data_IF_358891224930
#
_entry.id   IF_358891224930
#
_cell.length_a   1.000
_cell.length_b   1.000
_cell.length_c   1.000
_cell.angle_alpha   90.00
_cell.angle_beta   90.00
_cell.angle_gamma   90.00
#
_symmetry.space_group_name_H-M   'P 1'
#
loop_
_entity.id
_entity.type
_entity.pdbx_description
1 polymer ?
#
# COMPACT_ATOMS: atom_id res chain seq x y z
N UNK A 1 15.16 -32.87 -4.55
CA UNK A 1 13.22 -32.61 -4.81
C UNK A 1 13.87 -32.03 -5.79
N UNK A 2 13.18 -32.45 -7.02
CA UNK A 2 12.81 -31.94 -8.26
C UNK A 2 11.35 -30.84 -7.75
N UNK A 3 12.06 -29.60 -8.22
CA UNK A 3 10.94 -28.21 -8.21
C UNK A 3 10.08 -28.62 -9.86
N UNK A 4 8.79 -27.77 -9.61
CA UNK A 4 8.00 -27.75 -10.60
C UNK A 4 8.47 -26.90 -11.77
N UNK A 5 9.69 -25.93 -12.10
CA UNK A 5 10.32 -25.58 -12.62
C UNK A 5 11.39 -26.37 -13.64
N UNK A 6 12.12 -27.58 -12.63
CA UNK A 6 12.81 -28.75 -13.71
C UNK A 6 12.06 -29.03 -13.91
N UNK A 7 10.71 -29.68 -13.96
CA UNK A 7 9.86 -30.51 -14.25
C UNK A 7 9.08 -29.79 -15.76
N UNK A 8 8.75 -28.02 -15.45
CA UNK A 8 8.94 -27.74 -16.88
C UNK A 8 10.10 -27.93 -17.87
N UNK A 9 10.88 -26.70 -17.46
CA UNK A 9 12.00 -27.22 -18.71
C UNK A 9 12.51 -28.82 -19.04
N UNK A 10 11.97 -29.84 -18.18
CA UNK A 10 12.68 -31.21 -19.19
C UNK A 10 10.78 -31.13 -19.96
N UNK A 11 9.93 -30.94 -19.93
CA UNK A 11 8.52 -31.02 -20.17
C UNK A 11 8.96 -30.36 -21.43
N UNK A 12 9.27 -28.90 -21.43
CA UNK A 12 9.21 -27.79 -22.00
C UNK A 12 9.87 -28.23 -23.45
N UNK A 13 11.03 -29.25 -23.53
CA UNK A 13 12.02 -29.60 -24.62
C UNK A 13 11.50 -30.24 -25.52
N UNK A 14 10.29 -31.53 -25.01
CA UNK A 14 9.27 -31.96 -25.96
C UNK A 14 7.86 -31.70 -26.99
N UNK A 15 7.19 -31.07 -24.93
CA UNK A 15 6.16 -30.77 -25.57
C UNK A 15 5.99 -29.14 -24.85
N UNK A 16 6.21 -28.17 -25.66
CA UNK A 16 6.26 -26.73 -25.55
C UNK A 16 5.12 -26.13 -24.79
N UNK A 17 3.92 -26.36 -25.20
CA UNK A 17 2.46 -25.79 -24.96
C UNK A 17 2.33 -26.21 -23.28
N UNK A 18 2.38 -27.69 -23.18
CA UNK A 18 2.57 -28.43 -21.80
C UNK A 18 3.33 -28.42 -20.85
N UNK A 19 5.11 -28.19 -21.60
CA UNK A 19 5.64 -27.36 -20.63
C UNK A 19 5.95 -25.98 -20.11
N UNK A 20 4.60 -24.75 -20.98
CA UNK A 20 4.75 -23.57 -20.80
C UNK A 20 3.51 -23.56 -19.55
N UNK A 21 2.92 -24.30 -19.72
CA UNK A 21 1.16 -24.88 -18.82
C UNK A 21 1.46 -25.19 -17.33
N UNK A 22 3.02 -25.68 -17.02
CA UNK A 22 3.81 -25.64 -15.49
C UNK A 22 4.37 -24.80 -15.17
N UNK A 23 4.34 -24.12 -13.91
CA UNK A 23 4.76 -22.83 -13.85
C UNK A 23 6.07 -23.40 -13.05
N UNK A 24 7.03 -22.37 -13.56
CA UNK A 24 8.47 -22.59 -13.58
C UNK A 24 9.40 -22.26 -14.75
N UNK A 25 8.90 -22.31 -15.87
CA UNK A 25 9.31 -21.17 -16.91
C UNK A 25 7.88 -20.23 -17.48
N UNK A 26 8.49 -19.38 -16.39
CA UNK A 26 8.02 -17.74 -17.15
C UNK A 26 6.35 -17.41 -16.90
N UNK A 27 5.76 -18.47 -16.10
CA UNK A 27 4.20 -17.59 -15.64
C UNK A 27 4.25 -17.97 -14.12
N UNK A 28 3.08 -16.87 -14.01
CA UNK A 28 2.99 -16.62 -12.55
C UNK A 28 2.03 -17.37 -11.86
N UNK A 29 2.52 -18.31 -10.68
CA UNK A 29 1.98 -19.58 -9.85
C UNK A 29 0.21 -19.08 -9.29
N UNK A 30 -0.60 -20.09 -9.85
CA UNK A 30 -1.68 -19.80 -9.62
C UNK A 30 -2.61 -21.02 -10.85
N UNK A 31 -3.49 -22.05 -9.72
CA UNK A 31 -4.69 -22.70 -10.48
C UNK A 31 -4.66 -23.83 -11.61
N UNK A 32 -3.40 -23.43 -12.59
CA UNK A 32 -3.01 -23.93 -13.52
C UNK A 32 -2.39 -25.60 -13.46
N UNK A 33 -1.75 -25.66 -11.99
CA UNK A 33 -0.68 -26.49 -12.06
C UNK A 33 -1.01 -27.92 -11.56
N UNK A 34 -2.93 -27.93 -11.04
CA UNK A 34 -3.05 -29.51 -10.97
C UNK A 34 -3.51 -29.86 -12.45
N UNK A 35 -3.67 -29.07 -12.94
CA UNK A 35 -4.27 -29.39 -14.62
C UNK A 35 -2.97 -29.92 -15.66
N UNK A 36 -2.07 -29.40 -15.55
CA UNK A 36 -0.96 -29.58 -16.72
C UNK A 36 -0.46 -30.69 -15.58
N UNK A 37 0.09 -30.62 -14.70
CA UNK A 37 -0.06 -31.95 -13.64
C UNK A 37 -0.59 -33.54 -13.82
N UNK A 38 -1.72 -33.25 -13.57
CA UNK A 38 -2.55 -34.36 -13.58
C UNK A 38 -2.88 -35.06 -15.31
N UNK A 39 -2.32 -34.35 -16.15
CA UNK A 39 -2.68 -33.91 -17.81
C UNK A 39 -1.41 -34.92 -18.15
N UNK A 40 -0.31 -34.54 -17.69
CA UNK A 40 1.17 -35.11 -17.38
C UNK A 40 1.26 -36.96 -17.19
N UNK A 41 0.90 -36.48 -15.66
CA UNK A 41 1.02 -38.14 -14.93
C UNK A 41 -0.36 -39.05 -15.18
N UNK A 42 -1.56 -38.23 -15.94
CA UNK A 42 -2.39 -39.52 -16.25
C UNK A 42 -1.70 -39.93 -18.07
N UNK A 43 -0.84 -39.18 -18.38
CA UNK A 43 -0.12 -39.54 -19.52
C UNK A 43 1.21 -40.67 -19.48
N UNK A 44 1.53 -40.38 -18.66
CA UNK A 44 2.37 -41.24 -18.09
C UNK A 44 2.51 -42.33 -17.37
N UNK A 45 1.24 -42.24 -16.30
CA UNK A 45 0.33 -43.06 -15.80
C UNK A 45 1.16 -43.05 -13.87
N UNK A 46 1.70 -41.98 -13.65
CA UNK A 46 2.32 -41.91 -12.64
C UNK A 46 2.00 -41.04 -11.53
N UNK A 47 2.34 -40.75 -10.51
CA UNK A 47 1.66 -40.03 -9.77
C UNK A 47 2.20 -38.29 -10.26
N UNK A 48 1.17 -37.28 -9.81
CA UNK A 48 1.10 -36.01 -10.17
C UNK A 48 2.29 -35.11 -9.38
N UNK A 49 3.26 -35.64 -9.36
CA UNK A 49 4.75 -35.28 -8.15
C UNK A 49 5.83 -34.98 -8.52
N UNK A 50 6.58 -33.75 -8.89
CA UNK A 50 7.69 -33.14 -9.35
C UNK A 50 8.70 -34.69 -9.22
N UNK A 51 9.09 -35.28 -8.75
CA UNK A 51 10.06 -36.43 -8.34
C UNK A 51 9.53 -37.59 -9.41
N UNK A 52 8.10 -37.98 -9.21
CA UNK A 52 7.76 -39.23 -10.32
C UNK A 52 7.55 -39.15 -11.69
N UNK A 53 7.24 -37.73 -12.05
CA UNK A 53 7.50 -37.53 -13.05
C UNK A 53 8.72 -37.08 -13.87
N UNK A 54 9.92 -36.77 -13.00
CA UNK A 54 10.83 -36.69 -13.58
C UNK A 54 11.68 -38.16 -13.41
N UNK A 55 11.10 -39.05 -12.69
CA UNK A 55 11.96 -40.40 -12.74
C UNK A 55 11.42 -41.19 -14.01
N UNK A 56 9.94 -40.89 -14.33
CA UNK A 56 9.30 -41.36 -15.27
C UNK A 56 9.92 -41.17 -16.54
N UNK A 57 10.10 -39.75 -16.72
CA UNK A 57 10.64 -39.30 -17.98
C UNK A 57 12.51 -39.37 -18.25
N UNK A 58 12.90 -39.93 -17.27
CA UNK A 58 14.18 -40.32 -17.25
C UNK A 58 14.36 -41.59 -17.33
N UNK A 59 13.44 -42.30 -16.99
CA UNK A 59 13.59 -44.22 -17.03
C UNK A 59 13.06 -44.03 -18.52
N UNK A 60 11.96 -43.64 -18.70
CA UNK A 60 11.32 -43.89 -19.84
C UNK A 60 10.93 -42.86 -21.08
N UNK A 61 12.22 -43.57 -22.37
CA UNK A 61 12.48 -42.70 -23.62
C UNK A 61 10.62 -42.78 -24.03
N UNK A 62 10.00 -44.15 -24.37
CA UNK A 62 8.74 -43.49 -24.87
C UNK A 62 7.70 -42.65 -24.10
N UNK A 63 8.45 -42.22 -23.00
CA UNK A 63 7.43 -41.25 -22.30
C UNK A 63 7.36 -39.66 -23.35
N UNK A 64 8.34 -39.69 -23.86
CA UNK A 64 8.52 -38.14 -24.52
C UNK A 64 7.68 -38.67 -25.39
N UNK A 65 7.18 -39.62 -26.20
CA UNK A 65 6.29 -39.87 -27.61
C UNK A 65 4.75 -39.92 -27.05
N UNK A 66 4.22 -40.11 -25.85
CA UNK A 66 3.20 -40.38 -25.27
C UNK A 66 3.10 -38.72 -24.86
N UNK A 67 3.99 -37.70 -24.49
CA UNK A 67 3.53 -36.52 -24.19
C UNK A 67 3.31 -36.05 -25.61
N UNK A 68 4.29 -35.86 -26.18
CA UNK A 68 4.14 -34.96 -27.82
C UNK A 68 2.59 -35.64 -28.42
N UNK A 69 2.07 -36.77 -27.83
CA UNK A 69 0.53 -37.49 -28.67
C UNK A 69 -0.10 -36.49 -27.63
N UNK A 70 0.02 -36.18 -26.46
CA UNK A 70 -1.04 -35.68 -25.34
C UNK A 70 -0.90 -34.62 -25.91
N UNK A 71 0.25 -34.27 -26.13
CA UNK A 71 -0.59 -32.38 -26.78
C UNK A 71 -0.68 -32.05 -28.29
N UNK A 72 -0.73 -32.77 -28.83
CA UNK A 72 -1.22 -33.56 -30.31
C UNK A 72 -2.50 -33.26 -29.89
N UNK A 73 -3.20 -34.15 -29.54
CA UNK A 73 -4.15 -34.22 -28.81
C UNK A 73 -5.28 -32.96 -28.21
N UNK A 74 -4.45 -32.49 -27.60
CA UNK A 74 -4.98 -31.13 -26.76
C UNK A 74 -4.41 -29.74 -26.88
N UNK A 75 -4.15 -29.78 -28.50
CA UNK A 75 -3.82 -28.26 -29.10
C UNK A 75 -4.92 -27.48 -29.08
N UNK A 76 -5.62 -27.43 -29.52
CA UNK A 76 -7.28 -26.97 -29.53
C UNK A 76 -7.43 -25.97 -28.35
N UNK A 77 -7.42 -26.89 -27.16
CA UNK A 77 -7.68 -26.82 -26.25
C UNK A 77 -6.85 -25.97 -25.66
N UNK A 78 -5.56 -26.16 -25.41
CA UNK A 78 -4.59 -25.99 -24.63
C UNK A 78 -4.22 -24.04 -25.44
N UNK A 79 -4.66 -23.67 -26.85
CA UNK A 79 -4.75 -22.86 -27.17
C UNK A 79 -5.63 -21.95 -26.73
N UNK A 80 -6.87 -22.62 -27.04
CA UNK A 80 -7.98 -21.60 -25.99
C UNK A 80 -7.92 -21.67 -24.80
N UNK A 81 -7.17 -22.18 -23.77
CA UNK A 81 -6.96 -21.79 -22.42
C UNK A 81 -6.02 -20.85 -22.67
N UNK A 82 -5.15 -20.65 -23.49
CA UNK A 82 -3.77 -19.36 -23.42
C UNK A 82 -4.36 -18.38 -24.14
N UNK A 83 -5.26 -18.29 -24.99
CA UNK A 83 -5.93 -17.02 -25.68
C UNK A 83 -6.77 -16.59 -24.36
N UNK A 84 -7.52 -17.29 -23.29
CA UNK A 84 -8.06 -17.28 -22.27
C UNK A 84 -7.53 -16.58 -21.25
N UNK A 85 -6.54 -16.92 -20.96
CA UNK A 85 -5.38 -16.41 -19.97
C UNK A 85 -4.92 -14.67 -20.36
N UNK A 86 -4.59 -14.76 -21.73
CA UNK A 86 -4.19 -13.69 -22.46
C UNK A 86 -5.08 -12.49 -21.75
N UNK A 87 -6.34 -13.03 -22.56
CA UNK A 87 -7.68 -11.57 -22.15
C UNK A 87 -7.60 -11.44 -21.08
N UNK A 88 -7.49 -12.54 -19.72
CA UNK A 88 -7.56 -12.42 -18.54
C UNK A 88 -6.33 -11.46 -17.72
N UNK A 89 -5.06 -11.15 -18.66
CA UNK A 89 -4.17 -10.84 -17.74
C UNK A 89 -4.26 -9.56 -18.45
N UNK A 90 -5.00 -9.34 -19.85
CA UNK A 90 -5.53 -7.74 -20.54
C UNK A 90 -6.73 -7.37 -19.59
N UNK A 91 -7.54 -7.85 -19.07
CA UNK A 91 -8.65 -7.40 -18.26
C UNK A 91 -7.58 -6.85 -17.18
N UNK A 92 -7.07 -7.43 -16.04
CA UNK A 92 -6.21 -7.16 -14.70
C UNK A 92 -5.61 -5.97 -14.91
N UNK A 93 -4.61 -5.63 -16.11
CA UNK A 93 -3.96 -4.52 -16.68
C UNK A 93 -5.22 -3.45 -16.65
N UNK A 94 -6.31 -3.56 -17.47
CA UNK A 94 -7.28 -2.48 -17.31
C UNK A 94 -7.57 -2.07 -16.19
N UNK A 95 -8.42 -3.14 -15.40
CA UNK A 95 -8.49 -2.61 -13.92
C UNK A 95 -7.87 -2.06 -13.38
N UNK A 96 -6.62 -2.15 -13.40
CA UNK A 96 -5.53 -1.33 -12.58
C UNK A 96 -5.38 -0.11 -12.81
N UNK A 97 -5.51 0.28 -14.20
CA UNK A 97 -5.41 1.51 -15.08
C UNK A 97 -6.63 2.26 -14.49
N UNK A 98 -7.70 1.56 -14.53
CA UNK A 98 -8.62 2.56 -14.59
C UNK A 98 -9.27 2.68 -12.99
N UNK A 99 -8.55 1.80 -11.99
CA UNK A 99 -8.80 1.85 -11.02
C UNK A 99 -7.83 3.13 -10.40
N UNK A 100 -6.25 3.17 -10.88
CA UNK A 100 -5.68 4.79 -11.04
C UNK A 100 -6.32 5.47 -11.81
N UNK A 101 -6.94 5.71 -12.74
CA UNK A 101 -7.52 6.78 -13.28
C UNK A 101 -8.83 7.30 -12.07
N UNK A 102 -9.23 6.06 -11.57
CA UNK A 102 -10.49 7.14 -10.71
C UNK A 102 -9.90 7.64 -9.35
N UNK A 103 -8.92 6.60 -9.20
CA UNK A 103 -7.72 7.49 -7.70
C UNK A 103 -7.47 8.92 -7.96
N UNK A 104 -6.67 9.19 -9.19
CA UNK A 104 -6.84 10.40 -9.54
C UNK A 104 -7.39 11.52 -9.99
N UNK A 105 -8.90 11.03 -10.33
CA UNK A 105 -9.76 11.43 -10.62
C UNK A 105 -10.72 12.09 -9.61
N UNK A 106 -10.59 10.83 -8.19
CA UNK A 106 -11.07 11.56 -6.72
C UNK A 106 -10.39 12.29 -6.29
N UNK A 107 -9.11 12.32 -6.04
CA UNK A 107 -8.13 13.65 -5.66
C UNK A 107 -8.48 14.50 -6.26
N UNK A 108 -8.94 15.36 -7.64
CA UNK A 108 -9.22 16.12 -8.01
C UNK A 108 -10.49 16.45 -7.47
N UNK A 109 -11.49 15.45 -7.39
CA UNK A 109 -12.91 15.66 -7.51
C UNK A 109 -12.78 16.55 -5.67
N UNK A 110 -12.10 15.71 -4.98
CA UNK A 110 -12.03 16.45 -3.48
C UNK A 110 -11.17 17.45 -2.53
N UNK A 111 -9.86 18.11 -4.22
CA UNK A 111 -9.80 18.96 -4.04
C UNK A 111 -10.62 20.02 -4.39
N UNK A 112 -11.28 19.94 -5.49
CA UNK A 112 -12.15 21.16 -5.84
C UNK A 112 -13.49 21.23 -5.13
N UNK A 113 -13.86 20.15 -4.28
CA UNK A 113 -15.03 19.71 -3.16
C UNK A 113 -14.40 20.13 -1.71
N UNK A 114 -13.15 20.16 -1.50
CA UNK A 114 -12.74 20.94 -0.32
C UNK A 114 -13.39 22.22 0.03
N UNK A 115 -14.76 22.35 0.99
CA UNK A 115 -15.32 23.25 1.39
C UNK A 115 -14.56 24.06 1.78
N UNK A 116 -14.44 25.56 1.23
CA UNK A 116 -13.44 26.69 1.18
C UNK A 116 -14.06 26.72 2.90
N UNK A 117 -13.18 26.63 3.67
CA UNK A 117 -13.08 25.97 5.18
C UNK A 117 -13.40 27.40 5.42
N UNK A 118 -13.94 28.78 5.55
CA UNK A 118 -14.57 29.96 5.90
C UNK A 118 -14.25 30.28 7.51
N UNK A 119 -14.61 28.83 8.24
CA UNK A 119 -14.73 28.79 10.18
C UNK A 119 -13.11 28.99 10.48
N UNK A 120 -11.99 28.34 9.77
CA UNK A 120 -10.61 28.82 10.50
C UNK A 120 -10.42 30.10 10.23
N UNK A 121 -10.32 30.55 9.04
CA UNK A 121 -9.74 32.24 8.78
C UNK A 121 -10.97 33.21 9.86
N UNK A 122 -11.77 33.00 9.66
CA UNK A 122 -12.69 33.80 10.59
C UNK A 122 -12.46 34.15 12.09
N UNK A 123 -12.44 32.81 12.50
CA UNK A 123 -12.47 32.92 14.00
C UNK A 123 -10.52 33.39 14.12
N UNK A 124 -9.64 33.15 13.51
CA UNK A 124 -8.45 33.74 13.37
C UNK A 124 -8.96 35.30 13.41
N UNK A 125 -9.23 35.63 12.27
CA UNK A 125 -9.76 37.52 12.06
C UNK A 125 -9.88 37.98 13.48
N UNK A 126 -10.71 37.20 14.05
CA UNK A 126 -11.54 37.63 15.20
C UNK A 126 -10.38 37.96 16.55
N UNK A 127 -9.83 36.52 16.57
CA UNK A 127 -8.87 36.58 17.74
C UNK A 127 -7.63 37.63 17.40
N UNK A 128 -7.24 38.08 16.19
CA UNK A 128 -6.47 38.94 15.68
C UNK A 128 -7.11 40.59 16.43
N UNK A 129 -8.41 40.80 15.91
CA UNK A 129 -9.05 41.73 15.77
C UNK A 129 -9.57 42.11 17.25
N UNK A 130 -9.63 41.03 18.01
CA UNK A 130 -9.62 41.51 19.69
C UNK A 130 -8.35 41.78 20.39
N UNK A 131 -7.29 41.03 19.76
CA UNK A 131 -6.13 41.82 20.45
C UNK A 131 -5.74 43.57 19.95
N UNK A 132 -6.17 43.25 19.01
CA UNK A 132 -5.60 44.79 18.61
C UNK A 132 -6.65 45.57 19.63
N UNK A 133 -8.51 45.06 19.68
CA UNK A 133 -8.99 46.17 20.25
C UNK A 133 -8.83 45.90 22.10
N UNK A 134 -7.99 45.30 22.49
CA UNK A 134 -7.19 44.95 23.55
C UNK A 134 -5.97 45.88 23.79
N UNK A 135 -5.65 46.16 22.70
CA UNK A 135 -4.23 46.80 22.73
C UNK A 135 -4.73 48.24 22.54
N UNK A 136 -5.69 48.66 21.68
CA UNK A 136 -5.87 50.05 20.93
C UNK A 136 -6.97 50.38 22.69
N UNK A 137 -7.71 49.60 23.52
CA UNK A 137 -7.75 49.77 24.82
C UNK A 137 -7.08 50.41 26.18
N UNK A 138 -6.05 49.55 26.04
CA UNK A 138 -4.94 49.98 26.83
C UNK A 138 -4.05 51.42 26.31
N UNK A 139 -4.09 51.70 25.58
CA UNK A 139 -3.76 52.89 24.93
C UNK A 139 -4.91 54.23 25.16
N UNK A 140 -6.04 53.42 25.12
CA UNK A 140 -6.98 55.08 25.05
C UNK A 140 -7.25 55.16 26.41
N UNK A 141 -7.68 56.87 27.13
CA UNK A 141 -7.74 57.32 27.81
C UNK A 141 -9.17 56.45 28.79
N UNK A 142 -9.74 56.03 28.39
CA UNK A 142 -10.97 55.65 29.33
C UNK A 142 -10.36 54.25 30.45
N UNK A 143 -9.14 53.39 30.05
CA UNK A 143 -8.31 52.86 31.17
C UNK A 143 -7.13 53.26 31.65
N UNK A 144 -7.21 54.42 31.46
CA UNK A 144 -5.91 55.21 32.65
C UNK A 144 -6.94 55.08 34.17
N UNK A 145 -7.77 54.88 34.75
CA UNK A 145 -8.71 54.81 35.96
C UNK A 145 -8.25 53.69 36.36
N UNK A 146 -8.51 52.33 35.46
CA UNK A 146 -8.00 50.96 35.80
C UNK A 146 -6.79 50.75 35.96
N UNK A 147 -5.91 51.40 35.30
CA UNK A 147 -4.59 51.24 35.26
C UNK A 147 -4.18 51.90 36.58
N UNK A 148 -4.25 52.59 37.34
CA UNK A 148 -4.11 53.18 38.69
C UNK A 148 -4.19 52.14 39.80
N UNK A 149 -5.10 51.47 39.41
CA UNK A 149 -5.22 50.41 40.75
C UNK A 149 -4.40 49.44 40.90
N UNK A 150 -3.69 49.31 41.64
CA UNK A 150 -2.16 48.00 41.19
C UNK A 150 -3.15 46.63 41.04
N UNK A 151 -4.28 46.29 41.97
CA UNK A 151 -4.55 44.93 41.67
C UNK A 151 -5.44 44.81 40.32
N UNK A 152 -5.65 45.92 40.34
CA UNK A 152 -6.24 45.93 38.51
C UNK A 152 -5.82 45.53 37.34
N UNK A 153 -4.42 46.26 37.65
CA UNK A 153 -3.70 46.79 36.15
C UNK A 153 -3.19 45.13 36.33
N UNK A 154 -2.44 44.20 37.30
CA UNK A 154 -2.29 43.45 37.67
C UNK A 154 -2.65 42.27 36.58
N UNK A 155 -4.07 42.09 36.90
CA UNK A 155 -5.25 40.60 36.12
C UNK A 155 -5.22 41.24 34.55
N UNK A 156 -5.17 42.87 34.48
CA UNK A 156 -5.02 43.41 32.49
C UNK A 156 -4.11 42.43 31.85
N UNK A 157 -2.81 42.64 32.72
CA UNK A 157 -1.26 42.24 32.34
C UNK A 157 -1.42 40.97 32.32
N UNK A 158 -1.77 40.09 32.87
CA UNK A 158 -1.80 38.64 32.60
C UNK A 158 -2.72 38.24 31.35
N UNK A 159 -4.43 38.67 31.49
CA UNK A 159 -5.07 38.41 30.78
C UNK A 159 -4.25 38.38 29.34
N UNK A 160 -3.84 39.88 29.00
CA UNK A 160 -2.94 40.12 28.30
C UNK A 160 -2.19 39.01 27.65
N UNK A 161 -1.53 39.08 28.71
CA UNK A 161 -0.39 37.95 28.21
C UNK A 161 -0.50 36.55 27.73
N UNK A 162 -2.05 35.90 28.52
CA UNK A 162 -2.61 35.05 27.60
C UNK A 162 -2.98 35.41 26.15
N UNK A 163 -4.10 36.00 26.15
CA UNK A 163 -4.10 36.64 24.83
C UNK A 163 -3.26 36.79 23.89
N UNK A 164 -1.93 37.35 24.22
CA UNK A 164 -0.97 37.31 22.95
C UNK A 164 -0.55 35.85 22.91
N UNK A 165 -0.04 34.23 23.88
CA UNK A 165 0.31 33.66 24.45
C UNK A 165 -1.03 32.44 22.97
N UNK A 166 -2.12 32.47 23.21
CA UNK A 166 -3.20 31.94 22.43
C UNK A 166 -2.83 32.47 20.49
N UNK A 167 -2.84 33.89 20.67
CA UNK A 167 -2.47 34.45 19.17
C UNK A 167 -1.54 33.73 18.44
N UNK A 168 -0.02 33.72 19.59
CA UNK A 168 0.86 32.97 18.91
C UNK A 168 0.88 31.54 18.64
N UNK A 169 0.01 30.55 19.18
CA UNK A 169 -0.02 29.08 18.85
C UNK A 169 -1.24 29.46 17.86
N UNK A 170 -2.16 30.31 17.68
CA UNK A 170 -2.84 30.07 16.36
C UNK A 170 -2.26 30.21 15.01
N UNK A 171 -1.66 31.60 15.24
CA UNK A 171 -0.55 31.71 14.15
C UNK A 171 0.47 31.03 13.72
N UNK A 172 0.93 30.08 14.43
CA UNK A 172 1.54 28.62 14.68
C UNK A 172 1.33 27.66 13.82
N UNK A 173 -0.27 27.44 14.23
CA UNK A 173 -1.20 26.87 13.09
C UNK A 173 -1.52 27.29 11.86
N UNK A 174 -1.40 28.43 11.90
CA UNK A 174 -1.52 28.32 10.19
C UNK A 174 -0.77 28.69 9.25
N UNK A 175 0.81 29.69 9.85
CA UNK A 175 2.00 29.15 9.15
C UNK A 175 2.47 28.44 8.80
N UNK A 176 2.44 27.46 10.32
CA UNK A 176 2.97 26.10 10.32
C UNK A 176 4.13 26.30 11.41
N UNK A 177 4.49 25.25 12.69
CA UNK A 177 6.00 25.34 13.02
C UNK A 177 7.00 25.49 11.85
N UNK A 178 8.09 26.17 12.15
CA UNK A 178 8.81 26.68 11.33
C UNK A 178 9.10 25.31 10.32
N UNK A 179 9.89 25.20 8.88
CA UNK A 179 10.59 24.56 7.96
C UNK A 179 11.08 23.38 8.74
N UNK A 180 11.80 23.18 9.96
CA UNK A 180 11.96 22.20 10.94
C UNK A 180 10.94 21.43 10.67
N UNK A 181 9.88 21.88 11.20
CA UNK A 181 8.90 20.70 11.68
C UNK A 181 8.16 19.93 10.27
N UNK A 182 8.02 20.58 9.32
CA UNK A 182 7.46 20.21 8.09
C UNK A 182 8.64 18.59 7.74
N UNK A 183 10.14 19.07 7.64
CA UNK A 183 11.35 18.42 7.72
C UNK A 183 11.24 16.73 8.30
N UNK A 184 11.23 16.85 9.59
CA UNK A 184 10.93 15.99 11.04
C UNK A 184 9.58 15.24 10.79
N UNK A 185 8.32 15.45 10.23
CA UNK A 185 7.47 15.67 9.96
C UNK A 185 7.22 14.46 8.63
N UNK A 186 8.06 15.14 7.50
CA UNK A 186 8.53 13.98 6.49
C UNK A 186 9.50 13.38 6.71
N UNK A 187 10.32 13.24 7.40
CA UNK A 187 11.23 12.25 8.21
C UNK A 187 10.46 11.24 8.73
N UNK A 188 9.64 10.71 9.49
CA UNK A 188 8.92 10.86 10.41
C UNK A 188 7.88 9.58 9.52
N UNK A 189 7.19 10.82 8.79
CA UNK A 189 6.61 9.73 7.51
C UNK A 189 7.72 8.73 6.67
N UNK A 190 8.73 8.96 6.04
CA UNK A 190 9.30 8.31 5.52
C UNK A 190 9.81 7.01 6.60
N UNK A 191 10.27 7.33 7.39
CA UNK A 191 10.84 5.91 8.45
C UNK A 191 9.52 5.36 9.05
N UNK A 192 8.00 5.91 9.04
CA UNK A 192 6.76 4.79 9.19
C UNK A 192 6.24 3.93 7.84
N UNK A 193 6.73 4.63 7.01
CA UNK A 193 6.63 3.81 5.46
C UNK A 193 7.92 3.03 4.80
N UNK A 194 8.72 3.41 5.57
CA UNK A 194 10.19 2.63 4.65
C UNK A 194 9.71 1.14 5.70
N UNK A 195 10.30 -0.01 4.03
CA UNK A 195 10.13 -1.27 4.62
C UNK A 195 11.06 -2.18 5.17
N UNK A 196 10.23 -2.20 6.42
CA UNK A 196 11.42 -3.13 7.52
C UNK A 196 11.45 -1.93 8.94
N UNK A 197 10.87 -0.93 8.96
CA UNK A 197 11.90 0.00 9.93
C UNK A 197 10.94 -0.35 11.29
N UNK A 198 9.38 -0.88 11.11
CA UNK A 198 8.57 -1.44 12.03
C UNK A 198 9.34 -2.65 12.98
N UNK A 199 9.75 -3.24 13.55
CA UNK A 199 10.19 -4.62 14.24
C UNK A 199 8.78 -4.56 15.03
N UNK A 200 7.80 -5.72 14.78
CA UNK A 200 6.94 -5.94 15.74
C UNK A 200 7.40 -6.74 16.44
N UNK A 201 7.67 -6.30 17.94
CA UNK A 201 7.94 -7.25 18.59
C UNK A 201 6.99 -8.40 19.11
N UNK A 202 6.96 -9.69 18.11
CA UNK A 202 6.09 -11.12 18.54
C UNK A 202 6.08 -11.29 20.32
N UNK A 203 4.71 -11.24 20.90
CA UNK A 203 4.52 -11.80 21.81
C UNK A 203 5.21 -12.88 21.78
N UNK A 204 6.29 -12.99 22.63
CA UNK A 204 6.61 -13.97 23.43
C UNK A 204 5.83 -15.00 24.64
N UNK A 205 5.69 -16.10 23.81
CA UNK A 205 4.67 -16.97 23.89
C UNK A 205 5.93 -18.24 24.70
N UNK A 206 6.21 -17.96 25.88
CA UNK A 206 6.45 -18.42 27.09
C UNK A 206 6.23 -20.00 26.93
N UNK A 207 7.28 -20.51 26.43
CA UNK A 207 7.41 -21.94 26.46
C UNK A 207 7.92 -22.56 28.57
N UNK A 208 6.13 -22.89 28.76
CA UNK A 208 7.02 -23.56 30.72
C UNK A 208 7.53 -24.81 30.21
N UNK A 209 8.27 -25.35 29.87
CA UNK A 209 9.28 -26.67 29.91
C UNK A 209 9.07 -26.53 31.37
N UNK A 210 7.55 -28.62 31.19
CA UNK A 210 7.79 -29.28 32.49
C UNK A 210 9.35 -29.81 32.55
N UNK A 211 9.13 -29.90 33.77
CA UNK A 211 10.34 -30.67 34.97
C UNK A 211 9.64 -30.29 36.48
#
# INVERSE_FOLDING_TARGET
MSTWSDVAAAVSKFAPILGNAIPGVGTVVGAGVGLAASVIAKALGTEPTPDSIMTALASNPDAVVKLKQAEMDHERDLAQIVASREAAQWAAQTAQYAAEAADRASARKLAAAQQKDWVRPTITMILLAGCLAVTFLMFSGPSASLMKEAAASNVICLVVGYLFNELKQTLAFWFGTTREASVTNAKVADFATAPGAVTLEQPQTGSSSTT
#
